data_IF_468843908524
#
_entry.id   IF_468843908524
#
_cell.length_a   1.000
_cell.length_b   1.000
_cell.length_c   1.000
_cell.angle_alpha   90.00
_cell.angle_beta   90.00
_cell.angle_gamma   90.00
#
_symmetry.space_group_name_H-M   'P 1'
#
loop_
_entity.id
_entity.type
_entity.pdbx_description
1 polymer ?
#
# COMPACT_ATOMS: atom_id res chain seq x y z
N UNK A 1 5.14 6.85 23.83
CA UNK A 1 3.95 6.86 22.78
C UNK A 1 3.76 4.93 22.30
N UNK A 2 2.61 4.69 22.80
CA UNK A 2 2.61 3.23 21.86
C UNK A 2 2.72 2.96 20.83
N UNK A 3 3.61 2.12 20.23
CA UNK A 3 4.35 1.23 19.53
C UNK A 3 2.85 1.55 18.75
N UNK A 4 2.55 2.24 17.50
CA UNK A 4 1.45 2.06 16.65
C UNK A 4 2.15 1.54 14.85
N UNK A 5 0.89 0.69 14.59
CA UNK A 5 1.35 0.58 12.99
C UNK A 5 0.29 0.57 11.93
N UNK A 6 0.34 1.33 10.67
CA UNK A 6 -0.58 0.91 9.72
C UNK A 6 -0.57 -0.79 9.30
N UNK A 7 -1.58 -1.56 9.33
CA UNK A 7 -2.01 -2.31 8.83
C UNK A 7 -2.56 -2.36 7.52
N UNK A 8 -1.76 -2.62 6.21
CA UNK A 8 -2.77 -2.93 5.23
C UNK A 8 -2.72 -4.10 4.42
N UNK A 9 -3.74 -4.36 3.87
CA UNK A 9 -3.83 -5.59 3.15
C UNK A 9 -4.70 -5.44 1.78
N UNK A 10 -3.64 -6.19 1.26
CA UNK A 10 -4.08 -5.89 -0.50
C UNK A 10 -4.45 -7.31 -0.92
N UNK A 11 -5.93 -7.46 -1.22
CA UNK A 11 -6.48 -8.82 -0.83
C UNK A 11 -7.38 -9.15 -2.65
N UNK A 12 -7.76 -10.35 -2.62
CA UNK A 12 -9.08 -10.12 -3.66
C UNK A 12 -10.14 -9.96 -3.43
N UNK A 13 -11.13 -9.13 -4.46
CA UNK A 13 -12.12 -8.01 -4.11
C UNK A 13 -13.14 -9.53 -2.75
N UNK A 14 -13.38 -10.26 -3.52
CA UNK A 14 -14.16 -11.76 -3.38
C UNK A 14 -13.88 -12.15 -1.75
N UNK A 15 -12.66 -12.23 -1.58
CA UNK A 15 -12.47 -12.81 -0.02
C UNK A 15 -12.69 -11.37 0.78
N UNK A 16 -13.23 -10.41 0.87
CA UNK A 16 -13.77 -9.01 1.58
C UNK A 16 -14.33 -9.46 2.60
N UNK A 17 -15.53 -9.94 2.66
CA UNK A 17 -16.14 -10.71 3.68
C UNK A 17 -15.46 -11.77 4.74
N UNK A 18 -14.22 -12.18 4.34
CA UNK A 18 -14.15 -13.52 5.46
C UNK A 18 -12.92 -12.31 5.69
N UNK A 19 -12.12 -11.29 5.25
CA UNK A 19 -11.53 -10.54 6.18
C UNK A 19 -12.05 -9.94 6.96
N UNK A 20 -13.44 -9.05 6.89
CA UNK A 20 -14.50 -8.66 7.80
C UNK A 20 -14.67 -9.52 9.03
N UNK A 21 -14.75 -10.90 8.62
CA UNK A 21 -15.16 -11.88 9.89
C UNK A 21 -13.96 -11.56 10.84
N UNK A 22 -12.51 -11.73 10.24
CA UNK A 22 -11.48 -11.98 10.13
C UNK A 22 -11.17 -10.56 11.48
N UNK A 23 -11.05 -9.56 11.14
CA UNK A 23 -11.10 -8.17 11.76
C UNK A 23 -11.90 -7.85 13.33
N UNK A 24 -13.48 -8.41 12.87
CA UNK A 24 -13.90 -8.67 13.75
C UNK A 24 -13.86 -9.42 15.03
N UNK A 25 -13.23 -10.70 14.64
CA UNK A 25 -12.71 -12.10 15.61
C UNK A 25 -11.55 -11.15 16.49
N UNK A 26 -10.60 -10.78 15.87
CA UNK A 26 -9.21 -9.50 16.28
C UNK A 26 -9.69 -8.22 17.07
N UNK A 27 -10.76 -7.56 17.39
CA UNK A 27 -11.51 -7.01 17.56
C UNK A 27 -10.51 -5.29 17.30
N UNK A 28 -10.51 -5.54 15.88
CA UNK A 28 -9.86 -4.54 15.18
C UNK A 28 -11.40 -3.43 14.40
N UNK A 29 -11.33 -2.55 15.45
CA UNK A 29 -12.49 -1.87 15.76
C UNK A 29 -12.72 -0.51 14.51
N UNK A 30 -11.81 -0.37 13.75
CA UNK A 30 -11.97 0.49 12.75
C UNK A 30 -11.06 0.31 11.25
N UNK A 31 -11.36 -0.31 10.32
CA UNK A 31 -10.86 0.04 9.25
C UNK A 31 -11.45 0.33 7.70
N UNK A 32 -10.80 1.11 7.29
CA UNK A 32 -11.19 1.20 5.64
C UNK A 32 -10.77 0.39 4.65
N UNK A 33 -11.70 0.44 4.07
CA UNK A 33 -11.98 -0.47 2.50
C UNK A 33 -12.11 -0.02 0.91
N UNK A 34 -10.57 -0.54 0.17
CA UNK A 34 -10.99 0.53 -0.81
C UNK A 34 -10.51 -0.19 -2.05
N UNK A 35 -11.69 -0.57 -2.87
CA UNK A 35 -11.76 -1.28 -3.92
C UNK A 35 -10.28 -0.41 -5.30
N UNK A 36 -9.59 -1.88 -5.57
CA UNK A 36 -8.45 -1.51 -5.86
C UNK A 36 -8.07 -2.17 -7.07
N UNK A 37 -6.86 -2.25 -8.04
CA UNK A 37 -6.79 -3.61 -9.34
C UNK A 37 -5.24 -3.88 -8.98
N UNK A 38 -4.74 -4.92 -9.01
CA UNK A 38 -3.46 -5.31 -8.92
C UNK A 38 -2.98 -5.51 -10.40
N UNK A 39 -1.62 -5.11 -10.72
CA UNK A 39 -0.74 -5.26 -11.80
C UNK A 39 -0.21 -5.71 -12.03
N UNK A 40 0.34 -6.92 -11.50
CA UNK A 40 1.23 -7.71 -11.82
C UNK A 40 0.33 -8.80 -12.74
N UNK A 41 1.39 -9.09 -13.92
CA UNK A 41 1.48 -9.75 -14.94
C UNK A 41 1.65 -11.31 -14.78
N UNK A 42 0.32 -11.77 -14.94
CA UNK A 42 0.38 -13.32 -14.86
C UNK A 42 0.28 -13.82 -16.62
N UNK A 43 1.79 -14.40 -16.91
CA UNK A 43 1.54 -14.54 -18.22
C UNK A 43 0.40 -15.16 -18.81
N UNK A 44 -0.30 -16.36 -17.65
CA UNK A 44 -1.87 -17.14 -18.42
C UNK A 44 -2.25 -16.38 -18.68
N UNK A 45 -2.90 -15.25 -17.94
CA UNK A 45 -4.10 -14.31 -17.43
C UNK A 45 -4.00 -13.48 -18.69
N UNK A 46 -2.68 -12.67 -19.25
CA UNK A 46 -2.37 -12.13 -20.78
C UNK A 46 -3.09 -12.55 -21.91
N UNK A 47 -2.65 -14.21 -21.83
CA UNK A 47 -3.01 -14.87 -22.99
C UNK A 47 -4.88 -14.91 -23.45
N UNK A 48 -5.04 -15.01 -22.00
CA UNK A 48 -6.69 -15.02 -22.04
C UNK A 48 -7.54 -12.94 -22.21
N UNK A 49 -6.74 -12.35 -21.86
CA UNK A 49 -7.26 -10.90 -22.29
C UNK A 49 -7.42 -10.66 -20.99
N UNK A 50 -7.23 -11.29 -19.74
CA UNK A 50 -7.71 -11.01 -18.22
C UNK A 50 -6.98 -9.60 -17.90
N UNK A 51 -6.68 -8.68 -18.14
CA UNK A 51 -5.09 -7.95 -17.71
C UNK A 51 -5.34 -7.57 -16.27
N UNK A 52 -6.31 -7.71 -15.76
CA UNK A 52 -6.51 -7.20 -14.36
C UNK A 52 -7.45 -8.05 -13.38
N UNK A 53 -6.57 -8.13 -11.94
CA UNK A 53 -7.27 -8.68 -11.42
C UNK A 53 -8.07 -8.27 -9.99
N UNK A 54 -9.67 -7.64 -9.72
CA UNK A 54 -9.97 -7.17 -8.84
C UNK A 54 -9.79 -7.69 -7.75
N UNK A 55 -9.37 -6.32 -6.68
CA UNK A 55 -8.64 -6.20 -5.24
C UNK A 55 -9.43 -5.30 -4.69
N UNK A 56 -8.88 -5.60 -3.16
CA UNK A 56 -9.61 -4.25 -2.14
C UNK A 56 -8.46 -4.35 -1.43
N UNK A 57 -8.18 -3.02 -0.58
CA UNK A 57 -7.27 -2.33 0.29
C UNK A 57 -7.84 -2.44 1.31
N UNK A 58 -7.07 -2.82 2.46
CA UNK A 58 -8.05 -3.08 3.90
C UNK A 58 -6.76 -2.45 5.24
N UNK A 59 -7.26 -1.19 5.41
CA UNK A 59 -6.30 -0.39 6.19
C UNK A 59 -6.85 -0.23 7.83
N UNK A 60 -5.63 -0.35 8.81
CA UNK A 60 -6.57 -0.39 10.06
C UNK A 60 -5.09 -0.16 10.75
N UNK A 61 -5.20 1.02 12.15
CA UNK A 61 -4.37 1.21 12.83
C UNK A 61 -4.05 0.39 14.03
N UNK A 62 -3.72 -0.49 14.21
CA UNK A 62 -3.28 -1.51 15.28
C UNK A 62 -2.09 -1.07 16.27
N UNK A 63 -2.42 -1.38 17.68
CA UNK A 63 -1.24 -1.42 18.12
C UNK A 63 0.12 -2.56 18.62
N UNK A 64 0.82 -2.26 19.29
CA UNK A 64 2.20 -3.60 19.33
C UNK A 64 1.36 -4.95 19.63
N UNK A 65 0.38 -5.58 20.00
CA UNK A 65 0.16 -6.76 20.75
C UNK A 65 -0.77 -7.59 19.96
N UNK A 66 -1.69 -6.10 18.90
CA UNK A 66 -2.68 -6.71 17.56
C UNK A 66 -1.53 -7.12 16.77
N UNK A 67 -0.25 -6.53 16.31
CA UNK A 67 0.25 -6.25 15.21
C UNK A 67 0.77 -7.91 15.86
N UNK A 68 1.43 -8.32 16.81
CA UNK A 68 2.07 -9.57 16.69
C UNK A 68 0.96 -10.55 16.64
N UNK A 69 -0.15 -10.95 17.03
CA UNK A 69 -1.60 -11.17 16.94
C UNK A 69 -1.64 -11.35 15.51
N UNK A 70 -1.91 -10.28 14.81
CA UNK A 70 -1.94 -10.55 13.22
C UNK A 70 -1.06 -11.23 12.44
N UNK A 71 0.58 -11.09 13.20
CA UNK A 71 1.37 -11.49 12.24
C UNK A 71 1.60 -12.91 12.24
N UNK A 72 1.37 -13.21 13.58
CA UNK A 72 0.67 -14.71 14.39
C UNK A 72 -0.01 -15.61 13.16
N UNK A 73 -1.24 -15.36 13.07
CA UNK A 73 -2.46 -15.62 12.79
C UNK A 73 -2.71 -15.46 11.23
N UNK A 74 -2.88 -14.43 11.16
CA UNK A 74 -3.08 -13.85 9.56
C UNK A 74 -3.00 -14.54 8.80
N UNK A 75 -1.93 -15.47 8.41
CA UNK A 75 -0.77 -16.17 7.30
C UNK A 75 -1.78 -17.17 7.19
N UNK A 76 -2.02 -17.61 8.04
CA UNK A 76 -2.40 -19.03 8.20
C UNK A 76 -4.27 -19.38 8.00
N UNK A 77 -5.21 -18.24 8.78
CA UNK A 77 -6.73 -18.02 9.05
C UNK A 77 -6.89 -17.94 7.17
N UNK A 78 -6.17 -16.74 6.62
CA UNK A 78 -6.40 -15.94 5.14
C UNK A 78 -5.98 -16.72 4.86
N UNK A 79 -4.95 -17.57 4.58
CA UNK A 79 -3.93 -18.51 3.41
C UNK A 79 -3.41 -17.50 2.66
N UNK A 80 -2.55 -15.96 3.41
CA UNK A 80 -2.50 -15.10 2.45
C UNK A 80 -1.00 -15.56 1.59
N UNK A 81 -0.47 -16.26 2.15
CA UNK A 81 0.78 -16.86 1.94
C UNK A 81 0.89 -17.88 0.33
N UNK A 82 -0.36 -18.08 -0.29
CA UNK A 82 -0.45 -18.75 -1.11
C UNK A 82 -0.65 -17.54 -2.60
N UNK A 83 0.01 -17.81 -3.69
CA UNK A 83 0.02 -16.55 -4.60
C UNK A 83 -1.35 -16.65 -5.27
N UNK A 84 -0.75 -14.96 -5.09
CA UNK A 84 -2.66 -14.23 -5.94
C UNK A 84 -3.83 -14.24 -5.08
N UNK A 85 -3.67 -14.64 -3.63
CA UNK A 85 -4.24 -14.33 -2.64
C UNK A 85 -4.40 -12.85 -2.04
N UNK A 86 -3.07 -12.49 -1.88
CA UNK A 86 -2.75 -10.94 -1.10
C UNK A 86 -1.64 -10.59 -0.82
N UNK A 87 -0.99 -9.48 -0.38
CA UNK A 87 0.03 -9.45 0.30
C UNK A 87 -0.38 -8.45 1.87
N UNK A 88 0.08 -8.40 3.02
CA UNK A 88 -0.13 -7.61 4.03
C UNK A 88 1.06 -7.12 4.66
N UNK A 89 1.29 -5.94 4.94
CA UNK A 89 1.93 -4.69 5.33
C UNK A 89 2.02 -4.60 6.46
N UNK A 90 3.03 -4.15 7.08
CA UNK A 90 2.83 -3.39 8.79
C UNK A 90 3.63 -1.97 8.54
N UNK A 91 2.88 -1.24 8.68
CA UNK A 91 3.98 0.49 8.05
C UNK A 91 3.92 0.89 9.52
N UNK A 92 5.06 1.28 10.11
CA UNK A 92 5.24 2.40 11.35
C UNK A 92 4.78 3.39 11.85
N UNK A 93 3.99 3.74 11.90
CA UNK A 93 3.55 4.98 12.11
C UNK A 93 4.23 5.64 13.42
N UNK A 94 5.00 6.97 13.30
CA UNK A 94 5.61 8.29 13.95
C UNK A 94 4.86 8.75 14.85
N UNK A 95 3.44 9.61 14.50
CA UNK A 95 2.68 10.43 15.11
C UNK A 95 1.48 9.75 14.75
N UNK A 96 0.05 10.32 15.26
CA UNK A 96 -1.12 10.16 15.16
C UNK A 96 -1.91 11.10 16.12
N UNK A 97 -3.08 12.14 14.96
CA UNK A 97 -3.49 12.97 15.77
C UNK A 97 -4.76 12.48 16.32
N UNK A 98 -5.35 13.60 17.26
CA UNK A 98 -6.58 13.53 18.03
C UNK A 98 -6.76 11.81 19.02
N UNK A 99 -6.77 12.40 20.32
CA UNK A 99 -6.85 12.04 21.10
C UNK A 99 -8.32 10.84 21.31
N UNK A 100 -9.08 11.46 20.93
CA UNK A 100 -10.36 10.56 20.97
C UNK A 100 -10.25 9.14 20.01
N UNK A 101 -9.63 9.63 18.58
CA UNK A 101 -9.15 8.24 17.39
C UNK A 101 -8.69 7.28 18.24
N UNK A 102 -7.45 7.88 18.91
CA UNK A 102 -6.37 6.90 19.72
C UNK A 102 -6.97 6.22 20.45
N UNK A 103 -8.43 6.44 21.51
CA UNK A 103 -8.76 5.43 21.86
C UNK A 103 -9.46 4.96 21.26
N UNK A 104 -10.52 4.84 20.64
CA UNK A 104 -11.17 3.97 19.59
C UNK A 104 -10.14 3.38 18.97
N UNK A 105 -9.44 3.48 18.41
CA UNK A 105 -8.25 2.50 17.68
C UNK A 105 -7.66 1.77 18.72
N UNK A 106 -6.93 1.99 20.29
CA UNK A 106 -6.00 1.72 20.48
C UNK A 106 -6.57 0.67 22.00
N UNK A 107 -7.60 0.71 22.53
CA UNK A 107 -8.17 1.05 23.94
C UNK A 107 -7.65 1.40 24.59
N UNK A 108 -6.83 2.56 24.68
CA UNK A 108 -5.96 2.89 26.05
C UNK A 108 -6.09 4.63 25.49
N UNK A 109 -5.10 5.48 26.57
CA UNK A 109 -5.37 7.06 26.83
C UNK A 109 -3.39 7.16 26.70
N UNK A 110 -2.82 6.35 27.20
CA UNK A 110 -1.37 6.49 27.76
C UNK A 110 -0.75 6.08 26.20
N UNK A 111 0.06 7.89 26.12
CA UNK A 111 1.05 8.46 25.14
C UNK A 111 2.49 7.98 25.90
N UNK A 112 3.17 7.04 25.90
CA UNK A 112 4.47 6.77 25.82
C UNK A 112 5.62 7.40 25.39
N UNK A 113 6.35 8.32 25.29
CA UNK A 113 7.45 8.97 24.52
C UNK A 113 8.22 7.93 24.09
N UNK A 114 8.78 7.74 22.12
CA UNK A 114 9.35 6.79 22.02
C UNK A 114 10.73 7.53 21.81
N UNK A 115 12.01 6.77 21.90
CA UNK A 115 13.09 7.17 21.21
C UNK A 115 12.78 6.72 19.56
N UNK A 116 13.10 7.35 18.86
CA UNK A 116 14.16 7.27 17.72
C UNK A 116 14.84 6.18 16.92
N UNK A 117 14.42 4.54 17.54
CA UNK A 117 15.52 3.93 17.24
C UNK A 117 15.48 3.58 15.56
N UNK A 118 16.65 4.38 15.01
CA UNK A 118 16.91 4.11 13.37
C UNK A 118 16.99 2.33 12.93
N UNK A 119 16.03 2.16 12.62
CA UNK A 119 15.79 0.75 12.17
C UNK A 119 15.95 0.36 10.72
N UNK A 120 16.88 -0.11 10.40
CA UNK A 120 16.91 -0.67 8.95
C UNK A 120 16.18 -1.14 8.48
N UNK A 121 15.11 -1.08 7.73
CA UNK A 121 13.94 -1.88 6.59
C UNK A 121 14.41 -2.26 5.35
N UNK A 122 14.29 -3.80 5.28
CA UNK A 122 14.19 -4.19 4.10
C UNK A 122 13.80 -4.14 2.50
N UNK A 123 12.47 -3.77 3.25
CA UNK A 123 11.53 -3.96 2.48
C UNK A 123 10.74 -2.62 2.54
N UNK A 124 10.01 -1.62 2.06
CA UNK A 124 9.81 -0.41 1.17
C UNK A 124 8.09 -0.43 0.41
N UNK A 125 7.54 0.54 0.89
CA UNK A 125 6.07 0.78 -0.09
C UNK A 125 6.60 1.61 -0.78
N UNK A 126 6.58 1.90 -2.10
CA UNK A 126 6.82 2.99 -2.80
C UNK A 126 5.03 3.44 -3.73
N UNK A 127 5.03 5.24 -3.18
CA UNK A 127 3.47 5.71 -3.41
C UNK A 127 4.22 6.65 -4.66
N UNK A 128 3.33 6.34 -5.60
CA UNK A 128 3.51 7.37 -6.78
C UNK A 128 1.52 7.43 -7.22
N UNK A 129 1.92 9.06 -7.31
CA UNK A 129 0.42 9.77 -7.25
C UNK A 129 0.53 10.69 -8.81
N UNK A 130 -0.07 10.07 -9.55
CA UNK A 130 -0.44 10.44 -10.93
C UNK A 130 -1.85 10.82 -11.39
N UNK A 131 -1.74 11.26 -12.41
CA UNK A 131 -2.79 11.98 -13.43
C UNK A 131 -3.58 11.12 -13.79
N UNK A 132 -4.81 11.02 -13.91
CA UNK A 132 -5.58 9.76 -14.15
C UNK A 132 -5.30 8.94 -15.70
N UNK A 133 -5.43 7.68 -15.03
CA UNK A 133 -5.06 6.74 -16.42
C UNK A 133 -3.40 6.57 -17.04
N UNK A 134 -2.93 7.27 -16.31
CA UNK A 134 -1.38 7.41 -16.54
C UNK A 134 -0.27 6.20 -15.90
N UNK A 135 -1.48 5.26 -14.82
CA UNK A 135 -1.02 4.11 -14.00
C UNK A 135 -0.06 3.16 -14.82
N UNK A 136 -0.81 3.39 -16.36
CA UNK A 136 0.24 1.86 -17.11
C UNK A 136 1.66 2.03 -17.71
N UNK A 137 1.81 3.25 -18.19
CA UNK A 137 3.12 4.09 -18.38
C UNK A 137 4.25 3.77 -17.07
N UNK A 138 3.94 4.30 -16.19
CA UNK A 138 4.51 4.63 -14.91
C UNK A 138 4.85 3.11 -14.38
N UNK A 139 3.66 2.56 -14.39
CA UNK A 139 4.28 0.57 -14.00
C UNK A 139 5.08 0.18 -14.92
N UNK A 140 5.27 0.61 -16.50
CA UNK A 140 6.14 -0.04 -17.24
C UNK A 140 7.65 0.83 -16.75
N UNK A 141 7.64 2.11 -16.94
CA UNK A 141 9.23 2.24 -16.17
C UNK A 141 9.20 1.95 -14.83
N UNK A 142 8.69 1.35 -13.79
CA UNK A 142 8.50 0.97 -13.42
C UNK A 142 9.10 -0.77 -12.75
N UNK A 143 8.48 -1.56 -13.68
CA UNK A 143 8.75 -2.84 -14.09
C UNK A 143 10.42 -3.18 -15.05
N UNK A 144 10.67 -1.78 -15.58
CA UNK A 144 11.77 -2.17 -16.20
C UNK A 144 13.25 -1.64 -15.31
N UNK A 145 13.02 -1.35 -14.21
CA UNK A 145 13.20 -0.47 -13.19
C UNK A 145 13.46 -1.94 -11.89
N UNK A 146 13.08 -2.92 -12.44
CA UNK A 146 12.78 -4.30 -11.32
C UNK A 146 11.76 -4.16 -10.00
N UNK A 147 10.87 -3.77 -10.47
CA UNK A 147 9.36 -3.65 -9.90
C UNK A 147 8.40 -5.10 -10.54
N UNK A 148 8.13 -6.37 -9.19
CA UNK A 148 7.17 -7.13 -9.67
C UNK A 148 6.12 -6.90 -9.79
N UNK A 149 5.42 -5.94 -9.68
CA UNK A 149 3.98 -5.40 -9.63
C UNK A 149 3.61 -4.34 -8.88
N UNK A 150 2.24 -3.99 -8.92
CA UNK A 150 2.17 -2.83 -8.07
C UNK A 150 0.47 -3.09 -7.93
N UNK A 151 -0.14 -1.81 -7.59
CA UNK A 151 -1.63 -2.00 -6.91
C UNK A 151 -2.15 -0.42 -7.33
N UNK A 152 -3.27 -0.48 -8.39
CA UNK A 152 -3.54 0.45 -8.93
C UNK A 152 -5.00 1.07 -7.83
N UNK A 153 -4.73 2.48 -7.31
CA UNK A 153 -6.48 3.02 -6.55
C UNK A 153 -6.66 4.31 -7.29
N UNK A 154 -8.00 4.07 -7.22
CA UNK A 154 -8.43 5.54 -8.02
C UNK A 154 -8.57 5.97 -6.60
N UNK A 155 -8.11 7.46 -6.82
CA UNK A 155 -8.29 8.80 -5.55
C UNK A 155 -9.18 9.91 -6.28
N UNK A 156 -9.47 10.87 -5.94
CA UNK A 156 -9.72 12.49 -5.96
C UNK A 156 -8.85 12.72 -5.57
N UNK A 157 -7.60 13.86 -6.62
CA UNK A 157 -6.82 14.67 -5.72
C UNK A 157 -7.03 16.22 -5.78
N UNK A 158 -6.54 17.54 -4.61
CA UNK A 158 -6.69 18.70 -4.64
C UNK A 158 -5.49 19.27 -4.98
N UNK A 159 -4.76 18.61 -5.59
CA UNK A 159 -3.65 18.99 -5.97
C UNK A 159 -3.26 19.50 -7.57
N UNK A 160 -3.73 20.82 -7.77
CA UNK A 160 -3.68 21.26 -9.00
C UNK A 160 -3.08 22.58 -9.59
N UNK A 161 -2.68 23.48 -10.69
CA UNK A 161 -2.87 24.74 -10.71
C UNK A 161 -3.98 24.46 -11.41
N UNK A 162 -5.16 25.60 -10.92
CA UNK A 162 -6.60 25.76 -10.93
C UNK A 162 -7.35 24.99 -10.38
N UNK A 163 -8.00 26.05 -9.42
CA UNK A 163 -9.43 25.45 -8.85
C UNK A 163 -10.02 26.14 -10.05
N UNK A 164 -10.68 25.08 -10.88
CA UNK A 164 -11.72 25.50 -12.37
C UNK A 164 -13.12 25.33 -11.28
N UNK A 165 -13.30 26.13 -11.21
CA UNK A 165 -14.35 26.11 -10.23
C UNK A 165 -15.84 26.20 -11.52
N UNK A 166 -16.48 25.45 -12.19
CA UNK A 166 -17.98 24.95 -12.61
C UNK A 166 -19.08 25.32 -11.91
N UNK A 167 -19.91 26.36 -11.92
CA UNK A 167 -20.50 27.14 -11.26
C UNK A 167 -20.01 26.77 -9.27
N UNK A 168 -19.23 26.97 -9.33
CA UNK A 168 -19.03 27.47 -7.59
C UNK A 168 -18.86 26.31 -6.63
N UNK A 169 -18.65 25.34 -8.00
CA UNK A 169 -18.14 23.82 -7.23
C UNK A 169 -16.38 23.57 -7.68
N UNK A 170 -15.59 23.18 -6.59
CA UNK A 170 -14.36 22.62 -6.84
C UNK A 170 -14.08 21.43 -7.69
N UNK A 171 -13.91 21.13 -9.08
CA UNK A 171 -13.60 19.58 -9.82
C UNK A 171 -12.04 19.19 -9.11
N UNK A 172 -12.67 18.64 -8.23
CA UNK A 172 -11.60 17.87 -7.58
C UNK A 172 -11.31 16.68 -8.91
N UNK A 173 -10.00 16.84 -9.35
CA UNK A 173 -9.26 15.82 -10.30
C UNK A 173 -8.96 14.56 -9.77
N UNK A 174 -9.09 13.53 -10.99
CA UNK A 174 -8.97 12.28 -10.86
C UNK A 174 -7.55 11.69 -10.79
N UNK A 175 -7.35 10.97 -9.49
CA UNK A 175 -5.45 10.87 -10.30
C UNK A 175 -5.62 9.26 -10.10
N UNK A 176 -4.77 8.81 -10.14
CA UNK A 176 -4.32 7.49 -10.25
C UNK A 176 -3.48 7.74 -8.97
N UNK A 177 -3.49 6.77 -7.99
CA UNK A 177 -2.39 6.20 -7.06
C UNK A 177 -1.53 4.48 -6.78
N UNK A 178 -0.64 4.81 -7.22
CA UNK A 178 0.45 3.67 -7.63
C UNK A 178 1.02 2.87 -5.89
N UNK A 179 0.92 1.52 -5.50
CA UNK A 179 1.54 1.25 -4.50
C UNK A 179 2.53 -0.15 -5.11
N UNK A 180 3.79 -0.06 -4.65
CA UNK A 180 4.57 -0.80 -5.12
C UNK A 180 5.61 -0.77 -4.08
N UNK A 181 5.28 -2.54 -3.47
CA UNK A 181 6.71 -3.01 -2.56
C UNK A 181 7.35 -3.43 -3.49
N UNK A 182 8.88 -2.62 -2.90
CA UNK A 182 10.27 -2.86 -2.98
C UNK A 182 11.03 -3.40 -2.30
N UNK A 183 11.92 -4.18 -2.37
CA UNK A 183 13.49 -4.40 -1.30
C UNK A 183 14.17 -3.45 -1.37
N UNK A 184 15.21 -2.48 -0.66
CA UNK A 184 15.88 -1.39 -0.21
C UNK A 184 16.89 -1.17 -1.46
N UNK A 185 17.31 -2.71 -2.35
CA UNK A 185 18.04 -2.69 -3.58
C UNK A 185 17.23 -2.52 -4.75
N UNK A 186 15.70 -2.45 -4.80
CA UNK A 186 14.61 -2.10 -6.00
C UNK A 186 14.48 -0.68 -5.32
N UNK A 187 14.50 -0.22 -4.20
CA UNK A 187 13.49 1.14 -4.30
C UNK A 187 14.32 2.23 -4.66
N UNK A 188 15.69 2.23 -4.92
CA UNK A 188 16.20 3.57 -5.74
C UNK A 188 16.10 3.56 -6.83
N UNK A 189 16.73 2.35 -7.45
CA UNK A 189 16.18 2.36 -9.06
C UNK A 189 14.71 2.31 -9.56
N UNK A 190 13.97 2.00 -9.01
CA UNK A 190 12.42 2.23 -9.42
C UNK A 190 11.90 3.69 -9.27
N UNK A 191 12.31 4.14 -7.60
CA UNK A 191 12.13 5.96 -7.66
C UNK A 191 12.50 6.52 -8.59
N UNK A 192 13.60 6.08 -8.72
CA UNK A 192 14.60 7.16 -10.37
C UNK A 192 13.89 6.51 -11.05
N UNK A 193 13.55 5.94 -11.76
CA UNK A 193 12.43 5.57 -12.75
C UNK A 193 11.64 6.72 -13.48
N UNK A 194 10.30 6.47 -12.03
CA UNK A 194 9.27 7.10 -12.08
C UNK A 194 9.68 8.70 -11.77
N UNK A 195 10.94 9.06 -11.19
CA UNK A 195 11.06 10.53 -11.23
C UNK A 195 11.95 11.14 -12.89
N UNK A 196 12.48 10.28 -13.31
CA UNK A 196 12.74 10.55 -14.65
C UNK A 196 11.66 10.35 -15.44
N UNK A 197 11.03 9.49 -15.82
CA UNK A 197 9.42 9.48 -16.59
C UNK A 197 8.67 10.95 -16.23
N UNK A 198 8.60 11.27 -14.99
CA UNK A 198 8.19 12.34 -14.50
C UNK A 198 8.66 13.69 -15.38
N UNK A 199 10.12 13.65 -15.38
CA UNK A 199 10.79 14.79 -15.88
C UNK A 199 10.66 14.99 -17.65
N UNK A 200 10.68 13.48 -18.54
CA UNK A 200 10.24 13.29 -20.17
C UNK A 200 8.89 13.78 -19.93
N UNK A 201 7.44 13.66 -19.39
CA UNK A 201 6.60 13.92 -19.65
C UNK A 201 5.79 14.09 -18.02
N UNK A 202 6.17 15.21 -17.99
CA UNK A 202 5.29 16.30 -17.37
C UNK A 202 3.73 16.62 -17.13
N UNK A 203 3.27 16.05 -18.03
CA UNK A 203 1.52 16.18 -18.05
C UNK A 203 1.20 15.03 -17.26
N UNK A 204 2.12 13.66 -16.57
CA UNK A 204 1.79 12.88 -16.02
C UNK A 204 1.47 13.18 -14.44
N UNK A 205 2.15 14.91 -14.31
CA UNK A 205 2.02 14.82 -12.72
C UNK A 205 2.13 14.12 -11.61
N UNK A 206 3.60 13.33 -11.63
CA UNK A 206 3.76 12.34 -11.11
C UNK A 206 4.69 12.96 -9.79
N UNK A 207 3.63 12.95 -8.15
CA UNK A 207 4.51 13.09 -7.48
C UNK A 207 4.58 10.96 -6.46
N UNK A 208 6.25 11.06 -6.20
CA UNK A 208 6.59 9.72 -5.42
C UNK A 208 7.39 9.70 -4.27
N UNK A 209 7.09 9.18 -3.39
CA UNK A 209 7.86 9.07 -1.96
C UNK A 209 7.88 7.59 -2.02
N UNK A 210 8.47 6.96 -0.12
CA UNK A 210 8.76 5.72 0.07
C UNK A 210 8.66 5.70 1.52
N UNK A 211 7.46 4.43 1.97
CA UNK A 211 7.40 4.36 3.04
C UNK A 211 8.23 2.77 3.68
N UNK A 212 8.73 2.97 5.04
CA UNK A 212 9.69 1.83 5.54
C UNK A 212 8.49 0.92 5.46
N UNK A 213 8.78 -0.51 5.18
CA UNK A 213 7.55 -1.43 5.74
C UNK A 213 8.75 -2.76 7.30
N UNK A 214 7.94 -2.48 8.43
CA UNK A 214 8.81 -3.30 9.34
C UNK A 214 8.41 -4.93 8.69
N UNK A 215 7.48 -5.02 8.36
CA UNK A 215 6.84 -6.37 8.29
C UNK A 215 5.77 -6.65 6.88
N UNK A 216 5.81 -8.20 6.38
CA UNK A 216 5.16 -8.25 5.69
C UNK A 216 4.48 -10.07 5.13
N UNK A 217 3.51 -10.14 4.64
CA UNK A 217 3.08 -11.47 5.09
C UNK A 217 2.07 -11.66 3.02
N UNK A 218 2.67 -13.10 2.82
CA UNK A 218 1.80 -13.05 1.45
C UNK A 218 3.24 -12.67 0.21
N UNK A 219 4.21 -11.92 0.42
CA UNK A 219 5.07 -11.61 -0.16
C UNK A 219 6.43 -12.32 -0.60
N UNK A 220 6.55 -12.48 -2.29
CA UNK A 220 7.36 -13.26 -2.52
C UNK A 220 8.05 -12.57 -3.22
N UNK A 221 9.50 -11.68 -2.54
CA UNK A 221 10.01 -11.33 -3.54
C UNK A 221 10.71 -12.04 -4.73
N UNK A 222 10.92 -12.10 -5.35
CA UNK A 222 11.49 -12.77 -6.62
C UNK A 222 13.07 -13.37 -6.04
N UNK A 223 13.53 -14.63 -5.79
CA UNK A 223 14.61 -14.89 -4.89
C UNK A 223 16.13 -14.02 -5.43
N UNK A 224 15.94 -13.82 -6.75
CA UNK A 224 16.82 -13.14 -7.63
C UNK A 224 17.71 -11.81 -7.34
N UNK A 225 16.71 -11.45 -6.39
CA UNK A 225 17.49 -9.78 -5.70
C UNK A 225 17.64 -10.14 -3.98
N UNK A 226 17.54 -11.06 -3.49
CA UNK A 226 18.04 -11.83 -2.16
C UNK A 226 19.35 -12.81 -2.08
N UNK A 227 20.15 -12.46 -2.14
CA UNK A 227 20.94 -13.46 -2.24
C UNK A 227 21.57 -13.58 -1.06
N UNK A 228 20.77 -13.49 0.09
CA UNK A 228 21.26 -13.69 1.87
C UNK A 228 19.81 -14.80 2.02
N UNK A 229 19.63 -16.28 1.52
CA UNK A 229 19.35 -17.19 2.33
C UNK A 229 19.76 -18.40 1.68
#
# INVERSE_FOLDING_TARGET
MKELNLLMIIARLKDHAAYEKYFSRHKLAAYAAVPCRGTAQNKTLDLLGIEQTEKIMLTAVVGKQQTQNILATLPDQMEIDIPGRGIGLIIPLNSMGGIHSMQVLTGSIEAEEREVIKMEYNTHLIVAILNKGCSDVAMEAAREAGAGGGTVIRAKGTYGKGDEHFFGVTLAEEKDTILIVATEAQRRPIMQALVNQAKEKPELGTVTFSLPVSDTMGLRLDRRFNPQN
#
